data_IF_200365839584
#
_entry.id   IF_200365839584
#
_cell.length_a   1.000
_cell.length_b   1.000
_cell.length_c   1.000
_cell.angle_alpha   90.00
_cell.angle_beta   90.00
_cell.angle_gamma   90.00
#
_symmetry.space_group_name_H-M   'P 1'
#
loop_
_entity.id
_entity.type
_entity.pdbx_description
1 polymer ?
#
# COMPACT_ATOMS: atom_id res chain seq x y z
N UNK A 1 18.08 8.84 2.01
CA UNK A 1 17.37 7.94 2.37
C UNK A 1 16.12 8.90 2.61
N UNK A 2 14.64 8.52 2.44
CA UNK A 2 13.35 9.36 2.50
C UNK A 2 12.47 8.67 3.97
N UNK A 3 13.92 7.54 4.25
CA UNK A 3 13.16 7.43 6.00
C UNK A 3 13.53 8.07 7.09
N UNK A 4 12.91 8.57 8.12
CA UNK A 4 13.45 9.14 9.24
C UNK A 4 14.04 7.92 10.19
N UNK A 5 15.15 8.28 11.05
CA UNK A 5 15.72 6.87 11.66
C UNK A 5 15.72 8.14 13.15
N UNK A 6 16.12 6.83 14.07
CA UNK A 6 16.47 7.73 15.57
C UNK A 6 16.88 6.81 16.17
N UNK A 7 18.08 6.36 17.46
CA UNK A 7 19.08 6.35 17.69
C UNK A 7 18.09 5.59 19.05
N UNK A 8 18.03 4.00 19.68
CA UNK A 8 17.57 3.72 20.74
C UNK A 8 18.72 3.56 21.83
N UNK A 9 18.39 3.18 22.80
CA UNK A 9 19.79 3.46 24.20
C UNK A 9 20.29 4.61 24.62
N UNK A 10 21.49 4.50 25.99
CA UNK A 10 22.05 5.58 25.92
C UNK A 10 23.28 5.75 25.41
N UNK A 11 23.54 5.19 24.24
CA UNK A 11 24.99 5.58 23.56
C UNK A 11 24.49 5.53 21.93
N UNK A 12 24.75 6.68 20.92
CA UNK A 12 24.82 6.73 20.05
C UNK A 12 25.88 6.14 19.67
N UNK A 13 25.57 4.94 18.66
CA UNK A 13 26.40 4.20 17.98
C UNK A 13 25.76 3.83 16.49
N UNK A 14 26.59 3.17 15.22
CA UNK A 14 25.33 2.40 14.44
C UNK A 14 24.78 1.18 14.52
N UNK A 15 24.87 0.40 15.64
CA UNK A 15 24.20 -0.72 16.34
C UNK A 15 22.91 -0.14 17.00
N UNK A 16 22.75 1.18 17.47
CA UNK A 16 21.58 1.97 17.94
C UNK A 16 20.65 2.73 17.13
N UNK A 17 21.08 2.11 15.44
CA UNK A 17 20.06 3.18 14.59
C UNK A 17 18.63 2.39 14.23
N UNK A 18 17.46 2.95 13.98
CA UNK A 18 16.38 2.52 14.03
C UNK A 18 15.89 3.21 13.05
N UNK A 19 15.08 2.53 11.79
CA UNK A 19 14.12 3.35 11.06
C UNK A 19 12.82 3.16 10.98
N UNK A 20 12.15 4.72 11.18
CA UNK A 20 10.58 4.69 11.00
C UNK A 20 9.81 4.35 9.73
N UNK A 21 8.54 3.61 9.67
CA UNK A 21 8.49 2.83 8.81
C UNK A 21 7.88 3.65 8.47
N UNK A 22 8.26 4.35 6.66
CA UNK A 22 7.12 4.64 5.94
C UNK A 22 6.16 4.47 5.27
N UNK A 23 5.69 3.96 5.30
CA UNK A 23 4.66 3.00 4.83
C UNK A 23 3.66 1.99 6.03
N UNK A 24 2.49 1.19 5.99
CA UNK A 24 2.45 0.10 6.77
C UNK A 24 1.96 -1.16 5.85
N UNK A 25 2.45 -1.10 4.69
CA UNK A 25 2.01 -2.36 3.85
C UNK A 25 3.23 -3.17 4.11
N UNK A 26 4.52 -3.04 4.27
CA UNK A 26 5.60 -4.10 4.65
C UNK A 26 5.12 -4.72 6.05
N UNK A 27 4.41 -4.52 6.96
CA UNK A 27 4.20 -4.90 8.03
C UNK A 27 2.62 -5.95 7.54
N UNK A 28 1.74 -5.87 6.88
CA UNK A 28 0.85 -6.63 6.27
C UNK A 28 1.52 -8.01 5.37
N UNK A 29 2.44 -7.16 4.58
CA UNK A 29 3.12 -8.59 3.91
C UNK A 29 3.96 -9.44 5.00
N UNK A 30 4.66 -9.29 6.43
CA UNK A 30 5.53 -10.29 6.92
C UNK A 30 4.40 -10.63 7.99
N UNK A 31 3.00 -10.72 7.76
CA UNK A 31 2.00 -11.04 8.36
C UNK A 31 1.23 -12.09 7.40
N UNK A 32 1.38 -11.99 6.17
CA UNK A 32 0.76 -12.81 4.95
C UNK A 32 1.07 -14.19 5.45
N UNK A 33 1.43 -15.40 5.79
CA UNK A 33 1.50 -16.39 5.81
C UNK A 33 0.76 -16.26 6.96
N UNK A 34 1.06 -15.80 8.44
CA UNK A 34 0.20 -15.67 9.62
C UNK A 34 -1.38 -15.74 9.51
N UNK A 35 -1.65 -14.66 8.55
CA UNK A 35 -3.07 -14.58 8.51
C UNK A 35 -3.74 -15.78 7.64
N UNK A 36 -2.82 -15.52 6.17
CA UNK A 36 -3.57 -16.95 5.58
C UNK A 36 -3.81 -18.17 6.31
N UNK A 37 -2.95 -18.97 7.12
CA UNK A 37 -3.13 -20.14 7.90
C UNK A 37 -3.76 -19.96 9.27
N UNK A 38 -3.71 -18.90 10.15
CA UNK A 38 -4.63 -18.79 11.05
C UNK A 38 -6.05 -18.59 10.59
N UNK A 39 -6.36 -17.66 9.41
CA UNK A 39 -7.38 -17.44 9.51
C UNK A 39 -8.05 -18.35 7.97
N UNK A 40 -7.32 -19.47 7.85
CA UNK A 40 -7.80 -20.19 6.73
C UNK A 40 -8.58 -19.56 5.53
N UNK A 41 -7.82 -18.69 5.13
CA UNK A 41 -8.00 -17.77 3.72
C UNK A 41 -7.65 -18.44 2.45
N UNK A 42 -8.80 -18.06 1.63
CA UNK A 42 -8.46 -18.45 0.27
C UNK A 42 -8.56 -17.06 -0.35
N UNK A 43 -7.45 -17.10 -1.60
CA UNK A 43 -7.55 -15.97 -2.50
C UNK A 43 -8.88 -15.89 -2.96
N UNK A 44 -9.51 -14.99 -3.26
CA UNK A 44 -8.85 -13.55 -2.77
C UNK A 44 -9.45 -13.35 -1.58
N UNK A 45 -8.90 -12.53 -1.12
CA UNK A 45 -9.04 -12.00 0.31
C UNK A 45 -7.84 -10.45 0.51
N UNK A 46 -8.06 -9.70 1.39
CA UNK A 46 -7.42 -8.79 2.01
C UNK A 46 -7.08 -8.57 3.18
N UNK A 47 -6.10 -7.82 3.38
CA UNK A 47 -5.40 -7.67 4.91
C UNK A 47 -5.46 -6.17 5.49
N UNK A 48 -5.51 -6.03 6.15
CA UNK A 48 -6.09 -3.89 6.39
C UNK A 48 -5.14 -3.99 7.38
N UNK A 49 -4.40 -2.94 7.49
CA UNK A 49 -4.02 -2.32 8.54
C UNK A 49 -3.70 -0.75 8.87
N UNK A 50 -4.07 -0.32 9.88
CA UNK A 50 -4.37 1.20 10.37
C UNK A 50 -3.08 1.39 11.39
N UNK A 51 -2.44 2.36 11.13
CA UNK A 51 -1.23 2.80 12.22
C UNK A 51 -0.42 4.02 11.37
N UNK A 52 0.61 4.17 12.16
CA UNK A 52 1.14 5.76 12.25
C UNK A 52 2.21 5.20 10.85
N UNK A 53 2.71 6.18 9.97
CA UNK A 53 3.89 5.86 8.94
C UNK A 53 4.51 7.57 9.01
N UNK A 54 5.81 7.38 8.73
CA UNK A 54 7.10 8.34 8.66
C UNK A 54 7.43 8.77 7.59
N UNK A 55 7.43 9.65 6.97
CA UNK A 55 8.27 9.81 5.77
C UNK A 55 9.21 11.33 6.11
N UNK A 56 10.17 11.61 5.29
CA UNK A 56 11.41 12.26 5.68
C UNK A 56 11.31 13.59 4.69
N UNK A 57 9.56 14.28 4.50
CA UNK A 57 9.27 15.24 3.71
C UNK A 57 10.05 16.72 4.15
N UNK A 58 10.46 17.01 3.02
CA UNK A 58 11.47 18.75 2.27
C UNK A 58 10.69 19.49 2.94
N UNK A 59 9.22 19.92 2.41
CA UNK A 59 8.33 20.54 2.40
C UNK A 59 7.38 20.29 3.07
N UNK A 60 7.26 19.84 4.63
CA UNK A 60 5.45 19.60 5.14
C UNK A 60 4.48 21.28 5.02
N UNK A 61 3.39 20.76 4.37
CA UNK A 61 2.38 21.88 4.52
C UNK A 61 0.75 21.49 4.64
N UNK A 62 0.30 22.55 4.72
CA UNK A 62 -1.03 22.43 3.99
C UNK A 62 -2.27 22.06 5.27
N UNK A 63 -1.62 22.01 6.39
CA UNK A 63 -1.89 21.96 8.11
C UNK A 63 -1.90 20.51 7.74
N UNK A 64 -2.33 18.84 7.76
CA UNK A 64 -2.63 18.10 8.39
C UNK A 64 -2.47 17.03 6.64
N UNK A 65 -2.16 17.99 5.68
CA UNK A 65 -2.16 17.26 4.63
C UNK A 65 -0.93 16.83 4.13
N UNK A 66 0.64 17.13 4.40
CA UNK A 66 1.79 16.49 3.93
C UNK A 66 2.23 16.82 5.47
N UNK A 67 2.58 15.86 6.14
CA UNK A 67 3.80 15.93 7.96
C UNK A 67 4.41 14.79 7.55
N UNK A 68 5.22 15.18 8.58
CA UNK A 68 6.48 13.83 8.61
C UNK A 68 5.56 12.17 9.22
N UNK A 69 4.74 12.78 10.38
CA UNK A 69 4.21 11.91 10.72
C UNK A 69 2.69 11.85 10.68
N UNK A 70 2.06 10.88 10.30
CA UNK A 70 0.60 10.58 10.02
C UNK A 70 0.45 9.37 10.10
N UNK A 71 -1.08 9.23 10.07
CA UNK A 71 -1.99 7.59 10.09
C UNK A 71 -2.17 7.38 8.55
N UNK A 72 -1.84 6.53 8.50
CA UNK A 72 -2.19 5.64 7.26
C UNK A 72 -3.50 4.41 7.30
N UNK A 73 -3.80 3.93 6.66
CA UNK A 73 -5.21 3.12 6.65
C UNK A 73 -4.43 2.58 5.13
N UNK A 74 -4.16 1.22 4.94
CA UNK A 74 -4.08 0.29 3.84
C UNK A 74 -4.62 -0.66 4.03
N UNK A 75 -4.78 -1.29 2.77
CA UNK A 75 -4.99 -2.76 2.17
C UNK A 75 -4.51 -3.76 1.77
N UNK A 76 -3.89 -4.68 1.98
CA UNK A 76 -3.33 -5.32 0.42
C UNK A 76 -4.62 -6.76 0.17
N UNK A 77 -4.46 -6.58 -1.07
CA UNK A 77 -5.59 -7.64 -1.70
C UNK A 77 -4.95 -8.64 -2.11
N UNK A 78 -4.99 -9.96 -1.82
CA UNK A 78 -4.10 -10.91 -2.40
C UNK A 78 -4.96 -11.49 -3.37
N UNK A 79 -4.88 -12.00 -4.96
CA UNK A 79 -5.78 -12.20 -5.63
C UNK A 79 -4.98 -13.18 -6.37
N UNK A 80 -6.13 -14.20 -7.12
CA UNK A 80 -5.21 -15.43 -8.08
C UNK A 80 -4.31 -14.61 -9.26
N UNK A 81 -3.02 -15.16 -9.55
CA UNK A 81 -2.39 -15.15 -10.52
C UNK A 81 -2.97 -15.24 -11.89
N UNK A 82 -3.43 -13.41 -12.34
CA UNK A 82 -3.85 -13.59 -13.97
C UNK A 82 -5.32 -12.81 -13.39
N UNK A 83 -5.56 -12.60 -12.62
CA UNK A 83 -6.76 -11.73 -12.15
C UNK A 83 -6.73 -10.38 -11.43
N UNK A 84 -5.51 -10.16 -11.62
CA UNK A 84 -4.63 -8.58 -10.91
C UNK A 84 -5.36 -7.31 -11.34
N UNK A 85 -5.81 -7.52 -12.92
CA UNK A 85 -6.19 -6.08 -13.96
C UNK A 85 -7.70 -6.06 -13.27
N UNK A 86 -8.70 -7.39 -13.35
CA UNK A 86 -9.83 -7.22 -12.95
C UNK A 86 -10.43 -6.61 -11.44
N UNK A 87 -9.47 -6.85 -10.82
CA UNK A 87 -9.27 -6.78 -9.25
C UNK A 87 -8.92 -5.36 -8.96
N UNK A 88 -7.94 -4.56 -9.56
CA UNK A 88 -7.35 -3.56 -9.73
C UNK A 88 -8.85 -2.14 -10.01
N UNK A 89 -9.27 -2.67 -11.38
CA UNK A 89 -10.75 -2.08 -11.87
C UNK A 89 -11.97 -2.17 -10.88
N UNK A 90 -11.93 -3.27 -9.97
CA UNK A 90 -13.28 -3.73 -9.05
C UNK A 90 -12.90 -2.47 -8.15
N UNK A 91 -11.45 -2.50 -7.47
CA UNK A 91 -11.38 -1.43 -6.15
C UNK A 91 -11.28 -0.22 -6.47
N UNK A 92 -10.83 -0.22 -8.28
CA UNK A 92 -10.84 1.72 -8.17
C UNK A 92 -12.86 2.11 -7.78
N UNK A 93 -13.75 1.00 -8.38
CA UNK A 93 -15.11 1.10 -8.51
C UNK A 93 -15.20 1.61 -7.10
N UNK A 94 -14.91 0.25 -6.25
CA UNK A 94 -15.51 0.12 -4.74
C UNK A 94 -14.63 1.36 -4.17
N UNK A 95 -13.67 2.16 -4.84
CA UNK A 95 -13.38 2.94 -3.69
C UNK A 95 -13.49 4.45 -3.88
N UNK A 96 -14.16 4.72 -5.34
CA UNK A 96 -15.03 5.84 -6.01
C UNK A 96 -16.48 5.80 -5.18
N UNK A 97 -16.78 4.79 -5.10
CA UNK A 97 -18.20 4.56 -4.74
C UNK A 97 -18.13 4.98 -3.22
N UNK A 98 -17.51 4.80 -2.47
CA UNK A 98 -17.23 5.20 -1.05
C UNK A 98 -17.11 5.90 -0.46
N UNK A 99 -15.91 6.91 -1.26
CA UNK A 99 -16.50 8.74 -1.08
C UNK A 99 -17.28 9.55 -1.64
N UNK A 100 -17.70 9.20 -2.80
CA UNK A 100 -19.18 9.55 -3.14
C UNK A 100 -19.98 8.98 -1.68
N UNK A 101 -20.48 7.96 -1.58
CA UNK A 101 -21.16 7.14 -0.07
C UNK A 101 -21.02 8.42 0.93
N UNK A 102 -19.83 8.79 1.30
CA UNK A 102 -19.43 9.38 2.27
C UNK A 102 -19.63 11.12 2.50
N UNK A 103 -20.51 11.44 0.62
CA UNK A 103 -21.12 12.46 0.74
C UNK A 103 -20.05 13.66 -0.14
N UNK A 104 -18.80 13.10 -0.82
CA UNK A 104 -18.09 13.87 -1.74
C UNK A 104 -18.58 13.89 -2.97
N UNK A 105 -18.81 15.55 -3.20
CA UNK A 105 -18.96 15.44 -4.59
C UNK A 105 -18.21 15.06 -5.53
N UNK A 106 -18.91 14.28 -6.44
CA UNK A 106 -18.11 13.44 -7.70
C UNK A 106 -17.64 14.28 -8.82
N UNK A 107 -17.59 15.48 -9.08
CA UNK A 107 -17.33 16.72 -9.85
C UNK A 107 -16.48 17.14 -9.49
N UNK A 108 -15.40 16.59 -8.10
CA UNK A 108 -14.06 17.12 -6.97
C UNK A 108 -13.73 15.62 -6.90
N UNK A 109 -13.98 14.71 -7.42
CA UNK A 109 -13.38 13.56 -7.55
C UNK A 109 -12.69 13.55 -8.98
N UNK A 110 -11.65 12.80 -9.46
CA UNK A 110 -11.27 12.02 -10.63
C UNK A 110 -10.14 10.89 -10.33
N UNK A 111 -10.05 9.76 -11.38
CA UNK A 111 -9.08 9.36 -11.62
C UNK A 111 -7.83 9.86 -12.13
N UNK A 112 -6.51 10.20 -11.37
CA UNK A 112 -5.17 10.04 -12.04
C UNK A 112 -4.52 9.32 -12.26
N UNK A 113 -4.37 8.24 -13.64
CA UNK A 113 -3.43 7.15 -13.94
C UNK A 113 -2.13 7.57 -13.97
N UNK A 114 -1.08 6.80 -13.22
CA UNK A 114 0.22 7.19 -13.38
C UNK A 114 1.13 6.98 -15.05
N UNK A 115 1.71 7.86 -15.37
CA UNK A 115 2.29 7.31 -16.60
C UNK A 115 3.19 6.09 -16.10
N UNK A 116 3.64 5.29 -17.22
CA UNK A 116 4.61 4.57 -16.99
C UNK A 116 5.79 4.28 -16.30
N UNK A 117 6.87 5.46 -17.04
CA UNK A 117 7.72 6.18 -16.69
C UNK A 117 7.80 6.53 -15.03
N UNK A 118 6.61 7.01 -14.66
CA UNK A 118 6.42 6.97 -12.98
C UNK A 118 6.17 6.38 -12.09
N UNK A 119 5.90 5.22 -12.61
CA UNK A 119 5.51 3.74 -11.35
C UNK A 119 6.62 3.29 -10.68
N UNK A 120 6.35 3.06 -9.57
CA UNK A 120 7.04 2.40 -8.66
C UNK A 120 7.82 1.11 -9.47
N UNK A 121 8.97 1.00 -9.24
CA UNK A 121 9.72 -0.74 -9.49
C UNK A 121 9.10 -2.17 -9.33
N UNK A 122 7.84 -1.82 -8.39
CA UNK A 122 7.10 -3.04 -7.95
C UNK A 122 5.55 -2.96 -8.65
N UNK A 123 5.19 -1.68 -9.17
CA UNK A 123 3.94 -1.76 -10.04
C UNK A 123 3.77 -1.64 -11.09
N UNK A 124 3.21 -2.76 -11.65
CA UNK A 124 2.12 -2.75 -12.83
C UNK A 124 1.33 -1.51 -13.31
N UNK A 125 0.50 -1.54 -12.66
CA UNK A 125 -0.65 0.03 -12.91
C UNK A 125 -0.83 0.29 -11.32
N UNK A 126 -0.59 1.90 -11.82
CA UNK A 126 -1.49 2.82 -10.56
C UNK A 126 -1.83 4.51 -10.61
N UNK A 127 -3.41 4.00 -9.68
CA UNK A 127 -3.88 4.95 -10.33
C UNK A 127 -4.52 5.44 -8.96
N UNK A 128 -4.55 6.99 -9.04
CA UNK A 128 -4.96 7.06 -7.81
C UNK A 128 -6.11 8.16 -7.76
N UNK A 129 -7.13 8.58 -6.56
CA UNK A 129 -8.19 8.87 -6.66
C UNK A 129 -8.08 10.50 -5.87
N UNK A 130 -8.12 11.45 -6.82
CA UNK A 130 -7.78 12.77 -5.95
C UNK A 130 -8.92 13.57 -6.07
N UNK A 131 -8.68 14.86 -5.18
CA UNK A 131 -9.52 15.53 -4.48
C UNK A 131 -9.13 17.00 -5.27
N UNK A 132 -10.19 17.85 -5.53
CA UNK A 132 -9.98 18.81 -5.86
C UNK A 132 -9.90 20.04 -4.66
N UNK A 133 -8.43 20.00 -4.36
CA UNK A 133 -8.30 21.17 -3.17
C UNK A 133 -8.33 22.57 -3.54
N UNK A 134 -8.36 23.49 -2.64
CA UNK A 134 -8.33 25.11 -2.77
C UNK A 134 -6.98 25.55 -2.97
N UNK A 135 -6.10 24.43 -2.34
CA UNK A 135 -4.64 24.69 -2.20
C UNK A 135 -3.61 24.17 -2.61
N UNK A 136 -4.33 23.19 -3.76
CA UNK A 136 -3.21 22.08 -4.86
C UNK A 136 -2.80 23.38 -5.93
N UNK A 137 -1.71 24.06 -6.15
CA UNK A 137 -1.77 24.53 -7.43
C UNK A 137 -2.30 23.74 -8.48
N UNK A 138 -2.42 22.94 -9.13
CA UNK A 138 -3.04 22.36 -9.69
C UNK A 138 -4.29 22.17 -10.12
N UNK A 139 -5.29 22.44 -8.44
CA UNK A 139 -5.96 22.49 -8.11
C UNK A 139 -6.84 21.03 -7.62
N UNK A 140 -5.90 19.66 -8.01
CA UNK A 140 -5.47 18.78 -7.58
C UNK A 140 -4.98 18.29 -6.65
N UNK A 141 -5.30 17.02 -5.89
CA UNK A 141 -3.95 16.15 -5.21
C UNK A 141 -4.91 14.83 -4.41
N UNK A 142 -4.11 14.09 -4.38
CA UNK A 142 -4.30 12.42 -3.64
C UNK A 142 -5.25 12.75 -2.46
N UNK A 143 -5.89 11.41 -2.80
CA UNK A 143 -6.69 11.17 -1.72
C UNK A 143 -5.92 9.31 -1.05
N UNK A 144 -6.37 9.27 -1.91
CA UNK A 144 -5.72 7.36 -2.22
C UNK A 144 -4.89 6.99 -3.63
N UNK A 145 -4.24 6.43 -3.16
CA UNK A 145 -2.92 5.20 -4.41
C UNK A 145 -3.87 3.72 -4.25
N UNK A 146 -4.43 3.44 -6.09
CA UNK A 146 -4.74 2.02 -6.04
C UNK A 146 -3.35 1.58 -6.53
N UNK A 147 -2.57 0.67 -6.40
CA UNK A 147 -1.78 -0.05 -7.45
C UNK A 147 -1.77 -1.18 -6.90
N UNK A 148 -1.66 -1.95 -8.71
CA UNK A 148 -1.10 -3.49 -8.88
C UNK A 148 0.25 -4.04 -8.30
N UNK A 149 0.38 -4.00 -7.26
CA UNK A 149 2.12 -4.22 -6.68
C UNK A 149 2.64 -5.62 -7.61
N UNK A 150 1.36 -6.34 -8.33
CA UNK A 150 1.91 -7.87 -8.78
C UNK A 150 2.46 -8.97 -7.21
N UNK A 151 3.44 -9.57 -7.37
CA UNK A 151 3.55 -10.72 -6.48
C UNK A 151 4.86 -10.26 -5.98
N UNK A 152 5.49 -8.82 -6.19
CA UNK A 152 6.60 -8.53 -6.07
C UNK A 152 7.15 -8.36 -4.54
N UNK A 153 6.03 -8.32 -4.22
CA UNK A 153 6.22 -7.75 -2.26
C UNK A 153 6.29 -9.61 -1.49
N UNK A 154 5.29 -10.08 -2.20
CA UNK A 154 5.61 -11.30 -1.00
C UNK A 154 6.56 -12.33 -1.75
N UNK A 155 7.18 -11.97 -2.83
CA UNK A 155 8.37 -12.70 -3.70
C UNK A 155 9.94 -12.21 -3.00
N UNK A 156 9.65 -11.17 -2.83
CA UNK A 156 10.87 -10.63 -2.14
C UNK A 156 11.24 -10.59 -0.67
N UNK A 157 9.84 -11.09 -0.16
CA UNK A 157 9.84 -11.49 1.67
C UNK A 157 10.32 -12.78 1.38
N UNK A 158 9.66 -13.91 0.41
CA UNK A 158 9.85 -15.10 0.87
C UNK A 158 11.59 -15.37 0.33
N UNK A 159 12.14 -15.07 -0.79
CA UNK A 159 13.43 -15.04 -0.96
C UNK A 159 14.09 -14.47 -0.21
N UNK A 160 14.28 -13.42 0.54
CA UNK A 160 14.87 -12.99 1.47
C UNK A 160 14.92 -13.55 3.35
N UNK A 161 13.46 -14.52 2.87
CA UNK A 161 13.57 -14.40 4.60
C UNK A 161 13.50 -16.28 4.49
N UNK A 162 13.79 -17.12 3.31
CA UNK A 162 14.27 -18.30 2.65
C UNK A 162 12.91 -19.30 3.36
N UNK A 163 11.18 -18.24 3.56
CA UNK A 163 9.83 -19.00 4.14
C UNK A 163 9.14 -18.75 2.46
N UNK A 164 8.67 -19.88 2.06
CA UNK A 164 7.60 -20.30 0.65
C UNK A 164 6.27 -19.67 1.48
N UNK A 165 6.20 -18.12 0.83
CA UNK A 165 4.90 -17.09 0.69
C UNK A 165 3.95 -17.87 -0.01
N UNK A 166 4.01 -18.94 -0.91
CA UNK A 166 3.10 -19.70 -1.77
C UNK A 166 1.40 -19.87 -1.37
N UNK A 167 0.54 -19.51 -1.90
CA UNK A 167 -0.51 -20.03 -1.31
C UNK A 167 -0.60 -21.96 -2.13
N UNK A 168 -1.07 -23.02 -1.55
CA UNK A 168 -1.95 -24.09 -2.14
C UNK A 168 -2.97 -24.57 -2.48
N UNK A 169 -3.32 -24.41 -3.84
CA UNK A 169 -4.53 -24.50 -4.25
C UNK A 169 -5.28 -25.98 -4.05
N UNK A 170 -5.85 -26.24 -3.01
CA UNK A 170 -6.80 -27.98 -2.53
C UNK A 170 -7.27 -28.02 -4.03
N UNK A 171 -8.14 -27.46 -5.11
CA UNK A 171 -8.66 -27.47 -5.93
C UNK A 171 -8.23 -28.25 -7.22
N UNK A 172 -6.83 -27.36 -7.39
CA UNK A 172 -6.11 -27.28 -8.69
C UNK A 172 -4.82 -27.98 -8.17
N UNK A 173 -4.57 -28.55 -6.98
CA UNK A 173 -3.65 -29.11 -6.90
C UNK A 173 -2.46 -28.42 -7.00
N UNK A 174 -2.18 -27.00 -7.10
CA UNK A 174 -1.11 -26.40 -7.49
C UNK A 174 -0.35 -25.35 -6.53
N UNK A 175 1.08 -24.24 -6.49
CA UNK A 175 1.40 -23.87 -5.70
C UNK A 175 1.37 -22.05 -6.17
N UNK A 176 1.22 -21.10 -6.28
CA UNK A 176 1.47 -19.69 -6.47
C UNK A 176 1.57 -18.45 -5.29
N UNK A 177 2.01 -17.63 -5.82
CA UNK A 177 2.47 -16.30 -5.08
C UNK A 177 1.16 -15.59 -5.73
N UNK A 178 -0.07 -15.16 -4.44
CA UNK A 178 -1.09 -14.40 -5.00
C UNK A 178 -0.79 -12.69 -4.78
#
# INVERSE_FOLDING_TARGET
SGMLSTSLGPVQDDASVHYLRPETAQGIFVNYANVAGTARKKPPFGIGQVGKSFRNEITPGNFIFRTREFEQMEMEFFVVPGTDEEWHEYWMQQRWDWYTDLGLNPENLRFFEHPQEKLSHYSKRTVDIEYRFRFAGSGWAELEGIANRTDFDLRSHGETSGTDLSYFDQETNERWIP
#
